data_IF_970209126099
#
_entry.id   IF_970209126099
#
_cell.length_a   1.000
_cell.length_b   1.000
_cell.length_c   1.000
_cell.angle_alpha   90.00
_cell.angle_beta   90.00
_cell.angle_gamma   90.00
#
_symmetry.space_group_name_H-M   'P 1'
#
loop_
_entity.id
_entity.type
_entity.pdbx_description
1 polymer ?
#
# COMPACT_ATOMS: atom_id res chain seq x y z
N UNK A 1 -1.68 24.50 -9.11
CA UNK A 1 -1.88 25.81 -8.26
C UNK A 1 -2.79 25.79 -7.51
N UNK A 2 -3.68 24.37 -6.75
CA UNK A 2 -4.41 24.06 -5.77
C UNK A 2 -4.13 22.63 -4.72
N UNK A 3 -2.96 22.20 -4.61
CA UNK A 3 -2.43 21.42 -4.08
C UNK A 3 -1.29 22.36 -3.20
N UNK A 4 -0.49 22.93 -3.65
CA UNK A 4 0.71 24.13 -3.12
C UNK A 4 0.18 24.42 -1.95
N UNK A 5 -1.21 24.34 -1.02
CA UNK A 5 -1.36 25.71 0.42
C UNK A 5 -1.46 24.35 1.16
N UNK A 6 -1.11 22.66 0.66
CA UNK A 6 -1.70 21.39 1.58
C UNK A 6 -0.52 21.19 2.19
N UNK A 7 0.46 21.16 1.89
CA UNK A 7 1.98 20.81 2.60
C UNK A 7 2.45 22.08 3.17
N UNK A 8 2.21 21.79 4.81
CA UNK A 8 2.55 22.60 6.22
C UNK A 8 3.78 21.73 6.67
N UNK A 9 4.74 22.13 6.87
CA UNK A 9 6.57 21.75 7.19
C UNK A 9 6.52 22.22 8.56
N UNK A 10 6.08 23.61 8.72
CA UNK A 10 6.38 24.47 9.76
C UNK A 10 5.89 24.47 10.63
N UNK A 11 4.62 23.52 10.62
CA UNK A 11 3.79 23.30 12.35
C UNK A 11 3.32 21.83 12.20
N UNK A 12 3.09 22.06 13.74
CA UNK A 12 2.92 20.81 14.22
C UNK A 12 1.19 20.46 13.83
N UNK A 13 0.74 19.59 13.72
CA UNK A 13 -0.48 18.59 13.14
C UNK A 13 -1.39 18.69 15.08
N UNK A 14 -2.33 19.54 14.97
CA UNK A 14 -3.30 19.35 16.26
C UNK A 14 -3.67 18.49 16.65
N UNK A 15 -3.78 17.33 15.67
CA UNK A 15 -3.92 15.80 16.19
C UNK A 15 -2.91 15.19 17.20
N UNK A 16 -3.44 14.70 18.20
CA UNK A 16 -2.11 14.36 19.26
C UNK A 16 -2.57 12.72 19.39
N UNK A 17 -1.87 11.97 18.72
CA UNK A 17 -2.54 10.18 18.81
C UNK A 17 -1.99 9.77 19.98
N UNK A 18 -1.42 10.37 21.41
CA UNK A 18 -1.66 9.91 22.79
C UNK A 18 -3.02 10.50 23.04
N UNK A 19 -3.47 11.48 23.02
CA UNK A 19 -5.02 11.81 23.63
C UNK A 19 -5.90 10.65 22.95
N UNK A 20 -5.37 9.87 22.01
CA UNK A 20 -6.32 9.23 21.29
C UNK A 20 -6.60 7.35 21.96
N UNK A 21 -5.17 7.26 21.42
CA UNK A 21 -4.34 5.76 22.04
C UNK A 21 -3.64 5.70 23.01
N UNK A 22 -3.43 6.69 24.05
CA UNK A 22 -2.09 6.50 24.82
C UNK A 22 -0.68 6.86 24.60
N UNK A 23 0.15 6.68 25.06
CA UNK A 23 1.84 6.39 24.92
C UNK A 23 2.05 5.28 23.82
N UNK A 24 2.19 5.49 22.98
CA UNK A 24 2.64 4.68 21.51
C UNK A 24 3.59 3.32 22.44
N UNK A 25 3.29 2.78 21.62
CA UNK A 25 3.58 0.84 22.08
C UNK A 25 4.80 0.27 21.18
N UNK A 26 5.88 0.10 21.50
CA UNK A 26 7.01 -0.84 20.66
C UNK A 26 7.00 -2.75 20.28
N UNK A 27 5.73 -3.19 20.10
CA UNK A 27 5.79 -4.65 20.35
C UNK A 27 6.32 -5.45 18.73
N UNK A 28 5.94 -4.73 17.40
CA UNK A 28 6.71 -5.34 16.32
C UNK A 28 7.38 -3.73 15.71
N UNK A 29 8.25 -4.35 14.81
CA UNK A 29 8.76 -3.41 13.80
C UNK A 29 7.85 -3.64 12.31
N UNK A 30 7.45 -4.76 12.38
CA UNK A 30 7.37 -4.89 10.78
C UNK A 30 5.43 -4.89 11.20
N UNK A 31 4.79 -4.57 9.33
CA UNK A 31 3.60 -5.04 9.80
C UNK A 31 3.38 -4.84 8.09
N UNK A 32 2.23 -5.90 7.77
CA UNK A 32 1.20 -5.93 6.36
C UNK A 32 0.39 -5.25 6.55
N UNK A 33 0.02 -4.20 5.63
CA UNK A 33 -1.39 -3.55 4.69
C UNK A 33 -2.12 -4.95 4.29
N UNK A 34 -3.02 -4.89 4.62
CA UNK A 34 -3.80 -6.01 3.69
C UNK A 34 -5.17 -5.33 3.36
N UNK A 35 -5.75 -5.54 2.25
CA UNK A 35 -7.44 -4.99 1.65
C UNK A 35 -8.08 -6.00 1.83
N UNK A 36 -7.65 -7.60 1.74
CA UNK A 36 -8.58 -8.12 1.44
C UNK A 36 -9.43 -9.15 2.85
N UNK A 37 -10.77 -9.08 2.84
CA UNK A 37 -11.23 -9.85 4.00
C UNK A 37 -11.20 -11.46 4.18
N UNK A 38 -10.44 -12.29 2.95
CA UNK A 38 -10.48 -13.24 2.51
C UNK A 38 -8.73 -13.94 2.73
N UNK A 39 -7.76 -12.63 2.29
CA UNK A 39 -6.93 -12.74 3.25
C UNK A 39 -6.55 -12.51 4.38
N UNK A 40 -7.60 -11.97 4.93
CA UNK A 40 -7.25 -11.25 6.53
C UNK A 40 -7.78 -12.47 7.53
N UNK A 41 -8.68 -13.32 6.66
CA UNK A 41 -9.63 -14.76 7.08
C UNK A 41 -9.01 -15.73 7.16
N UNK A 42 -7.93 -16.21 6.15
CA UNK A 42 -7.17 -16.93 5.87
C UNK A 42 -5.83 -16.57 7.21
N UNK A 43 -5.30 -15.51 7.52
CA UNK A 43 -4.01 -15.55 8.29
C UNK A 43 -4.53 -15.91 9.55
N UNK A 44 -6.08 -15.04 10.17
CA UNK A 44 -6.12 -15.16 11.81
C UNK A 44 -6.78 -17.10 11.43
N UNK A 45 -7.23 -17.83 10.43
CA UNK A 45 -7.23 -19.15 10.58
C UNK A 45 -6.19 -20.00 10.31
N UNK A 46 -4.86 -19.54 9.97
CA UNK A 46 -3.95 -20.79 9.20
C UNK A 46 -3.07 -20.22 9.62
N UNK A 47 -2.70 -19.27 10.95
CA UNK A 47 -1.70 -18.68 11.74
C UNK A 47 -2.54 -18.69 13.23
N UNK A 48 -1.05 -19.09 14.17
CA UNK A 48 -1.92 -18.61 15.70
C UNK A 48 -1.48 -16.89 15.51
N UNK A 49 -2.88 -16.02 16.07
CA UNK A 49 -2.61 -14.56 15.79
C UNK A 49 -3.34 -14.07 16.93
N UNK A 50 -2.49 -12.96 17.92
CA UNK A 50 -3.25 -12.09 18.95
C UNK A 50 -3.19 -10.83 18.03
N UNK A 51 -4.17 -10.38 19.00
CA UNK A 51 -4.97 -9.03 18.95
C UNK A 51 -3.67 -7.69 19.51
N UNK A 52 -2.65 -7.61 19.29
CA UNK A 52 -2.04 -6.53 19.78
C UNK A 52 -2.10 -4.61 19.90
N UNK A 53 -3.18 -4.47 18.66
CA UNK A 53 -3.95 -3.24 19.43
C UNK A 53 -5.21 -3.27 18.25
N UNK A 54 -5.68 -1.92 18.26
CA UNK A 54 -6.98 -1.65 17.58
C UNK A 54 -6.87 -0.15 17.09
N UNK A 55 -7.30 0.24 15.49
CA UNK A 55 -7.67 1.58 15.12
C UNK A 55 -9.09 1.88 15.65
N UNK A 56 -9.54 2.46 16.17
CA UNK A 56 -10.79 3.48 16.40
C UNK A 56 -11.08 4.11 14.95
N UNK A 57 -12.40 3.51 14.49
CA UNK A 57 -13.31 4.33 13.66
C UNK A 57 -14.44 4.44 13.54
N UNK A 58 -15.37 5.46 12.82
CA UNK A 58 -16.76 5.30 13.03
C UNK A 58 -17.58 4.21 12.27
N UNK A 59 -16.85 3.77 11.66
CA UNK A 59 -17.37 2.50 10.72
C UNK A 59 -16.92 0.84 11.43
N UNK A 60 -16.56 1.09 12.56
CA UNK A 60 -16.09 -0.08 13.41
C UNK A 60 -14.75 -0.58 13.40
N UNK A 61 -14.33 -0.84 14.49
CA UNK A 61 -13.05 -0.46 15.31
C UNK A 61 -12.03 -1.81 14.29
N UNK A 62 -10.55 -1.57 14.36
CA UNK A 62 -9.71 -2.29 13.10
C UNK A 62 -9.06 -2.72 13.88
N UNK A 63 -8.91 -3.93 14.43
CA UNK A 63 -8.22 -4.81 15.25
C UNK A 63 -6.49 -4.86 14.17
N UNK A 64 -5.44 -4.71 14.84
CA UNK A 64 -4.33 -4.92 14.38
C UNK A 64 -3.42 -6.46 15.16
N UNK A 65 -3.60 -7.54 14.21
CA UNK A 65 -3.21 -8.98 14.48
C UNK A 65 -1.38 -9.07 14.36
N UNK A 66 -0.98 -9.59 15.07
CA UNK A 66 -0.08 -10.00 15.23
C UNK A 66 0.57 -11.78 15.00
N UNK A 67 1.27 -12.39 14.19
CA UNK A 67 1.43 -13.63 14.09
C UNK A 67 3.68 -13.79 13.99
N UNK A 68 3.35 -15.14 14.21
CA UNK A 68 4.96 -15.58 14.34
C UNK A 68 5.12 -16.01 12.96
N UNK A 69 5.83 -15.89 11.72
CA UNK A 69 6.62 -16.49 10.51
C UNK A 69 7.85 -16.53 10.69
N UNK A 70 8.31 -17.82 11.12
CA UNK A 70 9.58 -18.08 10.93
C UNK A 70 10.94 -17.38 12.10
N UNK A 71 9.71 -17.22 13.00
CA UNK A 71 10.39 -16.88 14.18
C UNK A 71 10.68 -15.07 14.12
N UNK A 72 9.84 -14.44 12.95
CA UNK A 72 9.82 -13.00 12.87
C UNK A 72 8.31 -12.64 13.52
N UNK A 73 8.04 -11.76 14.47
CA UNK A 73 6.77 -11.14 14.48
C UNK A 73 6.49 -10.27 13.74
N UNK A 74 5.38 -10.52 13.32
CA UNK A 74 4.44 -9.74 11.84
C UNK A 74 3.23 -9.29 12.42
N UNK A 75 2.82 -7.81 12.52
CA UNK A 75 1.80 -7.59 12.57
C UNK A 75 1.20 -7.29 11.12
N UNK A 76 -0.29 -7.26 10.94
CA UNK A 76 -0.78 -7.26 10.19
C UNK A 76 -2.19 -6.33 10.33
N UNK A 77 -3.18 -5.85 9.58
CA UNK A 77 -4.15 -4.95 9.81
C UNK A 77 -5.14 -5.19 8.70
N UNK A 78 -6.46 -5.32 8.09
CA UNK A 78 -7.36 -4.67 7.68
C UNK A 78 -7.71 -2.98 7.47
N UNK A 79 -7.19 -2.70 5.86
CA UNK A 79 -7.09 -1.26 5.76
C UNK A 79 -8.48 -1.40 4.79
N UNK A 80 -8.84 0.08 4.74
CA UNK A 80 -9.96 0.25 3.72
C UNK A 80 -9.44 1.04 2.28
N UNK A 81 -10.10 0.94 1.29
CA UNK A 81 -9.49 1.36 -0.37
C UNK A 81 -9.48 3.41 0.38
N UNK A 82 -8.27 3.60 -0.56
CA UNK A 82 -7.91 4.95 -0.88
C UNK A 82 -7.14 5.47 -0.16
N UNK A 83 -6.25 6.60 -1.11
CA UNK A 83 -4.90 6.93 0.04
C UNK A 83 -5.04 7.51 1.40
N UNK A 84 -6.30 8.57 1.37
CA UNK A 84 -6.32 8.93 2.82
C UNK A 84 -6.83 7.96 3.56
N UNK A 85 -7.47 6.63 3.70
CA UNK A 85 -7.42 5.76 4.54
C UNK A 85 -6.36 4.95 5.04
N UNK A 86 -5.99 4.46 4.22
CA UNK A 86 -4.83 3.53 4.09
C UNK A 86 -3.51 4.36 4.62
N UNK A 87 -3.07 5.24 4.23
CA UNK A 87 -1.93 6.53 4.94
C UNK A 87 -2.29 6.46 6.56
N UNK A 88 -3.58 6.72 6.98
CA UNK A 88 -3.68 7.57 7.92
C UNK A 88 -4.02 6.29 8.73
N UNK A 89 -4.62 5.32 8.32
CA UNK A 89 -4.47 3.93 9.82
C UNK A 89 -2.78 3.28 9.72
N UNK A 90 -1.78 3.49 8.52
CA UNK A 90 -0.79 3.11 8.85
C UNK A 90 0.23 4.41 9.63
N UNK A 91 0.08 5.62 9.82
CA UNK A 91 0.64 5.92 10.82
C UNK A 91 0.04 5.91 12.36
N UNK A 92 -1.20 5.51 12.20
CA UNK A 92 -1.63 5.18 13.79
C UNK A 92 -1.73 3.70 14.07
N UNK A 93 -1.13 2.97 12.98
CA UNK A 93 -0.81 1.33 13.50
C UNK A 93 0.61 2.28 13.85
N UNK A 94 2.05 2.90 13.38
CA UNK A 94 2.97 3.23 14.05
C UNK A 94 2.65 3.56 15.36
N UNK A 95 1.90 4.25 15.74
CA UNK A 95 1.67 4.97 16.98
C UNK A 95 0.91 4.35 17.88
N UNK A 96 0.06 2.73 17.68
CA UNK A 96 -0.26 1.87 18.55
C UNK A 96 0.23 0.84 18.49
N UNK A 97 1.34 0.41 17.99
CA UNK A 97 2.08 -0.91 17.64
C UNK A 97 3.78 -0.91 17.50
N UNK A 98 3.95 0.51 17.27
CA UNK A 98 5.58 0.73 16.64
C UNK A 98 6.42 0.08 15.65
N UNK A 99 5.38 -0.30 14.67
CA UNK A 99 5.95 -0.23 13.73
C UNK A 99 6.44 0.35 12.48
N UNK A 100 7.54 0.01 12.07
CA UNK A 100 8.33 0.99 11.10
C UNK A 100 8.31 0.60 9.90
N UNK A 101 8.56 -1.08 9.07
CA UNK A 101 8.52 -1.26 8.19
C UNK A 101 7.17 -2.10 7.96
N UNK A 102 6.86 -1.11 6.74
CA UNK A 102 5.07 -1.60 6.11
C UNK A 102 5.54 -2.23 5.20
N UNK A 103 4.82 -3.64 4.78
CA UNK A 103 4.77 -3.94 3.31
C UNK A 103 3.00 -4.07 2.67
N UNK A 104 3.39 -2.99 1.98
CA UNK A 104 1.72 -3.29 1.46
C UNK A 104 1.43 -3.90 0.36
N UNK A 105 0.30 -4.13 -0.02
CA UNK A 105 0.42 -5.20 -1.06
C UNK A 105 -1.22 -5.52 -1.53
N UNK A 106 -1.87 -4.74 -2.87
CA UNK A 106 -3.17 -5.07 -3.14
C UNK A 106 -3.03 -5.46 -4.91
N UNK A 107 -4.96 -5.18 -5.59
CA UNK A 107 -4.58 -5.56 -6.83
C UNK A 107 -4.34 -4.18 -7.50
N UNK A 108 -4.40 -4.43 -8.60
CA UNK A 108 -4.35 -3.21 -9.43
C UNK A 108 -4.36 -3.49 -11.12
N UNK A 109 -4.93 -2.21 -11.45
CA UNK A 109 -5.51 -2.27 -13.03
C UNK A 109 -4.46 -2.17 -13.85
N UNK A 110 -3.83 -3.14 -14.48
CA UNK A 110 -3.16 -3.28 -15.51
C UNK A 110 -3.06 -2.15 -17.08
N UNK A 111 -1.93 -1.42 -17.19
CA UNK A 111 -1.82 -0.72 -18.73
C UNK A 111 -1.27 -1.21 -19.87
N UNK A 112 -0.06 -1.69 -19.22
CA UNK A 112 0.88 -2.34 -20.36
C UNK A 112 0.72 -4.23 -19.62
N UNK A 113 -0.35 -4.55 -20.50
CA UNK A 113 -0.82 -5.93 -19.80
C UNK A 113 0.64 -6.86 -20.46
N UNK A 114 1.11 -6.60 -21.82
CA UNK A 114 2.47 -7.00 -22.32
C UNK A 114 3.31 -7.35 -20.81
N UNK A 115 3.64 -6.19 -20.23
CA UNK A 115 4.46 -6.25 -19.30
C UNK A 115 4.65 -6.78 -18.05
N UNK A 116 3.14 -6.77 -18.07
CA UNK A 116 2.91 -6.91 -16.02
C UNK A 116 2.42 -8.66 -16.11
N UNK A 117 2.06 -9.36 -17.14
CA UNK A 117 1.08 -10.36 -17.21
C UNK A 117 2.09 -11.56 -16.66
N UNK A 118 1.47 -11.85 -15.55
CA UNK A 118 2.30 -13.17 -15.16
C UNK A 118 3.79 -12.71 -13.91
N UNK A 119 3.82 -11.67 -13.68
CA UNK A 119 4.54 -10.42 -12.61
C UNK A 119 4.19 -10.47 -11.53
N UNK A 120 4.42 -9.59 -10.40
CA UNK A 120 3.83 -8.86 -9.70
C UNK A 120 4.51 -7.44 -10.03
N UNK A 121 4.11 -6.64 -10.01
CA UNK A 121 4.34 -4.94 -10.46
C UNK A 121 4.96 -4.37 -8.82
N UNK A 122 6.25 -4.17 -9.06
CA UNK A 122 7.10 -3.17 -7.99
C UNK A 122 6.99 -1.62 -8.17
N UNK A 123 6.32 -0.87 -8.00
CA UNK A 123 6.29 0.67 -8.38
C UNK A 123 7.44 1.47 -7.94
N UNK A 124 8.15 1.99 -8.93
CA UNK A 124 9.22 2.84 -9.16
C UNK A 124 9.13 4.41 -8.52
N UNK A 125 7.58 4.37 -9.15
CA UNK A 125 7.09 5.83 -8.62
C UNK A 125 5.71 6.19 -8.63
N UNK A 126 5.04 7.07 -8.26
CA UNK A 126 3.39 6.88 -7.95
C UNK A 126 3.23 8.49 -8.51
N UNK A 127 2.05 8.19 -9.28
CA UNK A 127 1.50 9.71 -10.05
C UNK A 127 0.28 9.73 -9.01
N UNK A 128 0.71 10.92 -8.68
CA UNK A 128 -0.34 11.43 -7.41
C UNK A 128 -1.46 11.91 -7.34
N UNK A 129 -2.40 10.91 -8.28
CA UNK A 129 -3.96 11.65 -8.64
C UNK A 129 -5.08 11.27 -7.53
N UNK A 130 -4.29 11.81 -6.03
CA UNK A 130 -5.35 11.32 -5.18
C UNK A 130 -4.74 12.34 -3.75
N UNK A 131 -5.79 13.07 -3.15
CA UNK A 131 -5.55 14.25 -1.99
C UNK A 131 -4.55 14.01 -1.37
N UNK A 132 -4.52 12.31 -0.66
CA UNK A 132 -3.70 12.54 0.62
C UNK A 132 -2.38 12.84 0.81
N UNK A 133 -1.53 12.66 0.00
CA UNK A 133 0.28 12.78 -0.45
C UNK A 133 0.24 14.02 -0.52
N UNK A 134 -0.80 14.87 -0.81
CA UNK A 134 -0.40 16.38 -1.04
C UNK A 134 0.08 17.17 0.25
N UNK A 135 -0.51 16.40 1.55
CA UNK A 135 -0.40 16.56 2.71
C UNK A 135 0.83 16.61 3.59
N UNK A 136 1.96 15.76 2.77
CA UNK A 136 2.53 14.93 3.53
C UNK A 136 4.06 15.12 2.19
N UNK A 137 4.25 15.49 1.55
CA UNK A 137 4.77 15.71 0.22
C UNK A 137 5.11 16.96 -0.27
N UNK A 138 5.91 17.98 -0.68
CA UNK A 138 6.20 19.06 -1.52
C UNK A 138 5.58 19.11 -2.90
N UNK A 139 4.83 20.11 -3.50
CA UNK A 139 4.16 19.69 -4.95
C UNK A 139 4.99 19.32 -5.73
N UNK A 140 4.78 17.94 -6.19
CA UNK A 140 5.31 17.17 -7.73
C UNK A 140 4.10 16.65 -8.25
N UNK A 141 4.12 16.07 -9.62
CA UNK A 141 3.09 15.29 -9.79
C UNK A 141 3.52 13.44 -9.79
N UNK A 142 5.00 13.50 -9.08
CA UNK A 142 5.28 12.40 -8.44
C UNK A 142 5.71 12.29 -7.24
N UNK A 143 5.59 10.76 -6.60
CA UNK A 143 6.44 10.49 -5.67
C UNK A 143 7.13 9.15 -5.74
N UNK A 144 8.52 9.08 -5.31
CA UNK A 144 9.64 8.12 -5.49
C UNK A 144 9.23 6.90 -4.83
N UNK A 145 9.03 5.75 -4.96
CA UNK A 145 9.08 4.60 -3.92
C UNK A 145 10.63 4.04 -3.66
N UNK A 146 10.86 4.88 -2.51
CA UNK A 146 12.21 4.48 -1.98
C UNK A 146 12.92 3.09 -2.09
N UNK A 147 11.91 1.76 -1.18
CA UNK A 147 12.27 0.63 -1.35
C UNK A 147 12.23 -0.43 -2.71
N UNK A 148 12.19 0.25 -3.63
CA UNK A 148 11.43 -0.57 -5.10
C UNK A 148 12.62 -1.73 -5.28
N UNK A 149 14.20 -0.86 -5.37
CA UNK A 149 15.28 -1.70 -5.29
C UNK A 149 15.48 -2.77 -4.07
N UNK A 150 15.42 -2.13 -3.15
CA UNK A 150 15.05 -4.11 -1.97
C UNK A 150 14.00 -4.16 -2.11
N UNK A 151 13.09 -4.08 -2.33
CA UNK A 151 12.25 -5.60 -2.52
C UNK A 151 12.41 -5.66 -3.67
N UNK A 152 13.16 -5.59 -4.89
CA UNK A 152 13.54 -6.41 -6.00
C UNK A 152 14.56 -7.28 -5.48
N UNK A 153 15.18 -6.96 -4.76
CA UNK A 153 16.35 -7.81 -4.55
C UNK A 153 15.81 -9.18 -3.98
N UNK A 154 14.90 -8.93 -2.82
CA UNK A 154 14.36 -9.55 -1.91
C UNK A 154 13.45 -10.53 -2.76
N UNK A 155 12.87 -10.27 -3.90
CA UNK A 155 11.75 -10.87 -4.87
C UNK A 155 12.54 -11.66 -5.67
N UNK A 156 13.91 -11.45 -5.83
CA UNK A 156 14.81 -12.57 -6.21
C UNK A 156 15.58 -13.43 -5.49
N UNK A 157 15.44 -12.92 -4.42
CA UNK A 157 15.43 -14.57 -3.66
C UNK A 157 14.98 -15.55 -3.09
N UNK A 158 13.30 -14.73 -3.13
CA UNK A 158 12.49 -15.22 -3.09
C UNK A 158 11.96 -16.40 -4.73
N UNK A 159 12.48 -15.98 -5.47
CA UNK A 159 11.73 -16.35 -6.92
C UNK A 159 10.30 -16.07 -7.16
N UNK A 160 10.10 -14.79 -6.67
CA UNK A 160 9.09 -14.17 -7.04
C UNK A 160 9.04 -13.85 -8.42
N UNK A 161 8.18 -14.04 -9.19
CA UNK A 161 8.70 -12.97 -11.02
C UNK A 161 7.72 -11.68 -10.94
N UNK A 162 8.86 -10.87 -10.97
CA UNK A 162 8.05 -9.30 -11.45
C UNK A 162 8.85 -8.02 -12.55
N UNK A 163 7.89 -7.23 -12.39
CA UNK A 163 8.86 -6.01 -13.10
C UNK A 163 8.42 -5.08 -12.16
N UNK A 164 9.63 -4.19 -12.30
CA UNK A 164 9.32 -2.72 -11.84
C UNK A 164 9.05 -1.61 -12.86
N UNK A 165 8.12 -0.47 -12.75
CA UNK A 165 7.67 0.41 -13.60
C UNK A 165 6.93 1.23 -12.41
N UNK A 166 6.59 2.64 -13.54
CA UNK A 166 5.65 3.63 -12.93
C UNK A 166 4.07 3.38 -12.79
N UNK A 167 3.75 3.68 -11.79
CA UNK A 167 1.94 3.45 -11.35
C UNK A 167 1.47 4.78 -11.54
N UNK A 168 0.25 4.73 -11.51
CA UNK A 168 -1.02 6.10 -10.62
C UNK A 168 -1.76 5.77 -9.91
N UNK A 169 -1.72 6.57 -8.69
CA UNK A 169 -2.64 6.82 -7.87
C UNK A 169 -3.52 7.38 -7.77
N UNK A 170 -4.87 6.75 -7.98
CA UNK A 170 -6.01 7.69 -8.03
C UNK A 170 -6.96 7.49 -6.92
N UNK A 171 -7.94 9.11 -6.53
CA UNK A 171 -9.12 8.56 -5.67
C UNK A 171 -10.56 8.33 -6.45
N UNK A 172 -10.33 8.30 -7.95
CA UNK A 172 -11.88 7.99 -8.40
C UNK A 172 -11.30 6.80 -9.80
N UNK A 173 -11.80 5.56 -9.43
CA UNK A 173 -11.31 4.84 -11.06
C UNK A 173 -13.01 4.72 -11.52
N UNK A 174 -14.07 5.46 -11.09
CA UNK A 174 -14.86 5.55 -11.94
C UNK A 174 -14.72 6.70 -13.26
N UNK A 175 -13.64 7.39 -12.74
CA UNK A 175 -12.91 8.76 -13.34
C UNK A 175 -11.75 8.67 -14.37
N UNK A 176 -11.56 7.59 -14.15
CA UNK A 176 -10.27 6.75 -15.41
C UNK A 176 -10.89 6.49 -16.93
N UNK A 177 -10.65 8.31 -17.33
CA UNK A 177 -11.25 8.12 -19.08
C UNK A 177 -10.20 8.08 -19.41
N UNK A 178 -10.48 7.45 -20.85
CA UNK A 178 -9.37 7.32 -21.74
C UNK A 178 -8.42 8.65 -22.10
N UNK A 179 -8.91 9.31 -22.16
CA UNK A 179 -7.81 11.02 -21.92
C UNK A 179 -6.68 10.67 -21.09
N UNK A 180 -7.30 10.44 -20.01
CA UNK A 180 -6.43 10.33 -18.68
C UNK A 180 -5.34 9.23 -18.70
N UNK A 181 -6.07 7.75 -18.81
CA UNK A 181 -5.12 6.34 -18.84
C UNK A 181 -4.28 6.65 -20.10
N UNK A 182 -4.55 7.06 -21.16
CA UNK A 182 -3.73 7.53 -22.27
C UNK A 182 -2.65 8.77 -21.95
N UNK A 183 -2.68 9.59 -20.84
CA UNK A 183 -2.00 9.99 -20.64
C UNK A 183 -0.65 9.43 -19.71
N UNK A 184 -0.99 9.07 -18.74
CA UNK A 184 -0.75 7.82 -17.42
C UNK A 184 0.32 6.83 -18.48
N UNK A 185 -0.29 6.49 -19.47
CA UNK A 185 0.49 5.72 -20.14
C UNK A 185 1.65 5.98 -20.67
N UNK A 186 1.42 6.99 -21.38
CA UNK A 186 2.42 8.66 -22.43
C UNK A 186 3.87 8.47 -21.21
N UNK A 187 3.67 8.69 -20.05
CA UNK A 187 4.24 9.39 -18.96
C UNK A 187 5.22 7.97 -18.40
N UNK A 188 4.76 6.90 -18.78
CA UNK A 188 5.51 5.61 -18.52
C UNK A 188 4.76 4.43 -17.38
N UNK A 189 3.56 5.15 -16.86
CA UNK A 189 3.17 3.99 -15.59
C UNK A 189 2.53 2.86 -16.82
N UNK A 190 2.15 1.94 -15.71
CA UNK A 190 2.27 0.28 -16.30
C UNK A 190 0.78 0.01 -15.46
N UNK A 191 0.60 0.10 -14.53
CA UNK A 191 -0.65 0.44 -13.11
C UNK A 191 -1.32 1.42 -12.98
N UNK A 192 -2.48 1.11 -12.45
CA UNK A 192 -3.69 2.24 -11.85
C UNK A 192 -3.85 1.25 -10.19
N UNK A 193 -3.64 2.35 -9.48
CA UNK A 193 -3.99 1.65 -7.71
C UNK A 193 -4.65 2.70 -7.07
N UNK A 194 -5.28 2.80 -5.78
CA UNK A 194 -6.08 3.71 -4.89
C UNK A 194 -5.38 4.34 -3.53
N UNK A 195 -3.87 3.73 -3.41
CA UNK A 195 -3.21 3.84 -2.42
C UNK A 195 -2.18 4.94 -1.96
N UNK A 196 -1.05 3.75 -3.49
CA UNK A 196 0.44 4.14 -3.00
C UNK A 196 1.28 5.31 -2.54
N UNK A 197 0.43 6.39 -3.64
CA UNK A 197 0.99 7.92 -3.12
C UNK A 197 1.46 8.53 -2.15
N UNK A 198 -0.09 8.02 -1.10
CA UNK A 198 -0.83 8.38 -0.12
C UNK A 198 -0.06 7.79 1.13
N UNK A 199 0.52 6.72 1.45
CA UNK A 199 1.11 6.14 1.89
C UNK A 199 2.19 6.39 1.76
N UNK A 200 3.03 6.39 0.58
CA UNK A 200 4.45 6.57 0.90
C UNK A 200 4.76 8.26 1.29
N UNK A 201 3.84 8.93 0.74
CA UNK A 201 3.98 10.09 1.52
C UNK A 201 3.95 9.98 2.79
N UNK A 202 3.42 9.58 3.53
CA UNK A 202 2.80 9.65 5.10
C UNK A 202 4.53 8.75 5.24
N UNK A 203 4.54 7.79 4.90
CA UNK A 203 6.17 7.02 5.44
C UNK A 203 7.24 8.15 5.41
N UNK A 204 7.28 8.68 3.89
CA UNK A 204 8.44 9.65 3.92
C UNK A 204 8.53 10.59 4.92
N UNK A 205 7.64 11.71 5.53
CA UNK A 205 7.52 12.17 6.19
C UNK A 205 7.78 11.80 7.78
N UNK A 206 7.16 10.51 7.95
CA UNK A 206 7.75 10.23 9.32
C UNK A 206 8.38 9.26 9.57
N UNK A 207 9.53 9.40 8.39
CA UNK A 207 10.95 8.54 8.35
C UNK A 207 10.50 6.77 8.32
N UNK A 208 8.87 6.36 8.02
CA UNK A 208 9.09 4.78 8.36
C UNK A 208 9.18 4.50 6.56
N UNK A 209 9.72 2.90 6.72
CA UNK A 209 10.14 2.04 5.27
C UNK A 209 8.49 1.47 4.30
N UNK A 210 8.72 1.40 3.41
CA UNK A 210 7.57 1.18 2.88
C UNK A 210 7.73 0.41 2.11
N UNK A 211 7.59 -0.59 1.49
CA UNK A 211 7.76 -1.61 0.69
C UNK A 211 6.32 -2.37 -0.21
N UNK A 212 6.06 -1.93 -1.66
CA UNK A 212 4.41 -1.77 -2.04
C UNK A 212 5.01 -2.59 -2.91
N UNK A 213 4.10 -3.92 -3.85
CA UNK A 213 4.21 -4.53 -4.84
C UNK A 213 2.38 -4.80 -5.03
N UNK A 214 2.05 -4.67 -6.41
CA UNK A 214 0.99 -5.07 -6.86
C UNK A 214 0.45 -5.84 -7.74
N UNK A 215 -0.44 -6.84 -7.74
CA UNK A 215 -1.13 -8.22 -8.93
C UNK A 215 -2.15 -7.27 -9.77
N UNK A 216 -1.96 -7.52 -11.01
CA UNK A 216 -2.74 -6.83 -11.77
C UNK A 216 -4.07 -7.68 -12.08
N UNK A 217 -5.37 -7.29 -11.85
CA UNK A 217 -6.37 -8.01 -11.65
C UNK A 217 -7.52 -7.84 -12.99
N UNK A 218 -7.04 -6.40 -13.42
CA UNK A 218 -7.92 -6.10 -14.77
C UNK A 218 -6.73 -5.30 -15.81
N UNK A 219 -7.57 -5.22 -17.05
CA UNK A 219 -6.97 -4.51 -18.04
C UNK A 219 -7.51 -3.26 -18.38
N UNK A 220 -6.89 -2.20 -18.49
CA UNK A 220 -7.89 -1.08 -18.94
C UNK A 220 -7.09 -0.64 -20.22
N UNK A 221 -7.80 -0.91 -21.27
CA UNK A 221 -7.76 -0.71 -22.40
C UNK A 221 -8.38 0.37 -23.61
N UNK A 222 -7.83 0.62 -24.91
CA UNK A 222 -8.67 1.24 -25.75
C UNK A 222 -9.76 0.22 -25.63
N UNK A 223 -10.13 -0.46 -25.88
CA UNK A 223 -11.17 -1.66 -26.15
C UNK A 223 -12.40 -1.65 -25.04
N UNK A 224 -12.20 -1.07 -23.57
CA UNK A 224 -12.61 -1.34 -22.44
C UNK A 224 -11.54 -1.54 -21.54
N UNK A 225 -13.05 -2.56 -20.23
CA UNK A 225 -12.24 -2.71 -18.90
C UNK A 225 -12.89 -4.48 -19.26
N UNK A 226 -11.43 -4.92 -18.76
CA UNK A 226 -11.88 -6.15 -18.45
C UNK A 226 -11.02 -6.94 -16.95
N UNK A 227 -12.27 -7.86 -16.54
CA UNK A 227 -12.53 -7.86 -15.05
C UNK A 227 -11.67 -9.47 -14.92
N UNK A 228 -11.90 -10.57 -15.51
CA UNK A 228 -11.81 -11.75 -15.25
C UNK A 228 -10.87 -12.38 -14.38
N UNK A 229 -9.90 -11.38 -14.47
CA UNK A 229 -8.27 -11.73 -12.92
C UNK A 229 -8.84 -10.66 -11.81
N UNK A 230 -9.82 -10.17 -11.69
CA UNK A 230 -9.97 -8.99 -10.60
C UNK A 230 -10.10 -9.43 -9.22
N UNK A 231 -11.44 -10.89 -9.07
CA UNK A 231 -11.35 -11.33 -8.23
C UNK A 231 -10.31 -12.07 -7.45
N UNK A 232 -9.47 -12.84 -8.58
CA UNK A 232 -8.05 -13.78 -7.88
C UNK A 232 -6.57 -12.35 -7.29
N UNK A 233 -6.68 -11.03 -8.30
CA UNK A 233 -5.71 -9.87 -7.65
C UNK A 233 -6.11 -9.55 -6.34
N UNK A 234 -7.46 -9.54 -5.77
CA UNK A 234 -7.82 -9.08 -4.92
C UNK A 234 -7.82 -10.03 -3.67
N UNK A 235 -8.25 -11.31 -3.77
CA UNK A 235 -7.98 -12.00 -2.74
C UNK A 235 -7.43 -13.34 -2.87
N UNK A 236 -6.22 -13.47 -3.74
CA UNK A 236 -5.86 -14.99 -4.04
C UNK A 236 -4.44 -14.45 -2.59
N UNK A 237 -4.30 -15.45 -2.06
CA UNK A 237 -3.88 -15.93 -0.49
C UNK A 237 -1.97 -15.44 -1.14
N UNK A 238 -1.95 -15.95 -1.87
CA UNK A 238 -0.64 -16.33 -2.65
C UNK A 238 0.96 -14.91 -2.31
N UNK A 239 -0.44 -13.77 -2.30
CA UNK A 239 0.80 -12.08 -2.35
C UNK A 239 1.07 -12.47 -1.07
N UNK A 240 -0.21 -12.84 0.38
CA UNK A 240 0.13 -12.65 1.23
C UNK A 240 1.40 -13.67 1.93
N UNK A 241 1.56 -14.33 1.36
CA UNK A 241 2.54 -15.43 1.33
C UNK A 241 3.78 -14.99 1.03
N UNK A 242 3.46 -14.50 -0.11
CA UNK A 242 5.03 -13.53 -0.66
C UNK A 242 5.44 -12.78 0.73
N UNK A 243 4.32 -12.01 0.67
CA UNK A 243 4.57 -10.66 1.83
C UNK A 243 4.90 -11.37 3.22
N UNK A 244 4.56 -12.35 4.19
CA UNK A 244 5.38 -12.77 4.77
C UNK A 244 6.67 -13.63 4.84
N UNK A 245 6.98 -13.70 3.48
CA UNK A 245 8.52 -14.12 3.11
C UNK A 245 9.21 -13.29 2.80
N UNK A 246 8.83 -12.50 1.76
CA UNK A 246 9.47 -11.20 1.82
C UNK A 246 9.54 -10.62 3.46
N UNK A 247 8.77 -9.85 4.40
CA UNK A 247 9.33 -9.52 5.84
C UNK A 247 10.31 -10.30 6.25
N UNK A 248 11.07 -11.58 5.75
CA UNK A 248 11.88 -12.10 6.25
C UNK A 248 13.37 -11.83 6.19
N UNK A 249 13.19 -10.95 4.76
CA UNK A 249 14.22 -10.21 4.19
C UNK A 249 14.27 -8.61 4.65
N UNK A 250 13.52 -8.36 5.05
CA UNK A 250 13.32 -6.64 5.36
C UNK A 250 14.02 -6.61 6.83
#
# INVERSE_FOLDING_TARGET
MLQSDFFDKETEALIDLNVIYGAGKHITDKCMIIFSKEIHTYLVSHYKCEIIGEIGACNGNISIYCLDYKGEKIAFYLTGIGSAVASSMCYESHHVIGATKYIMFGSCGSLDKETTRGKFIIPTESYRGEGASHYYAPSSDYITIKNCDVLAEVFEKIKAPYVKGRVWTTDSMLRETKGLVAKRKGEGCIAVEMELAGVQAICDFYGLELYDFLEAGDVLGDSGYEFEGLHDANHNVGKALIALEAATYL
#
